data_IF_731003430300
#
_entry.id   IF_731003430300
#
_cell.length_a   1.000
_cell.length_b   1.000
_cell.length_c   1.000
_cell.angle_alpha   90.00
_cell.angle_beta   90.00
_cell.angle_gamma   90.00
#
_symmetry.space_group_name_H-M   'P 1'
#
loop_
_entity.id
_entity.type
_entity.pdbx_description
1 polymer ?
#
# COMPACT_ATOMS: atom_id res chain seq x y z
N UNK A 1 -8.87 -27.63 14.19
CA UNK A 1 -10.28 -27.34 13.78
C UNK A 1 -10.37 -27.14 12.34
N UNK A 2 -10.54 -27.56 11.56
CA UNK A 2 -10.56 -27.49 10.03
C UNK A 2 -11.15 -26.21 9.44
N UNK A 3 -10.02 -25.83 8.41
CA UNK A 3 -10.55 -24.59 7.95
C UNK A 3 -11.58 -24.90 6.72
N UNK A 4 -12.87 -24.12 6.39
CA UNK A 4 -14.15 -24.64 5.13
C UNK A 4 -13.18 -24.09 4.07
N UNK A 5 -14.14 -24.80 2.83
CA UNK A 5 -13.01 -24.57 1.45
C UNK A 5 -13.21 -22.91 0.87
N UNK A 6 -13.95 -22.39 1.46
CA UNK A 6 -14.46 -20.60 1.38
C UNK A 6 -12.89 -20.19 1.31
N UNK A 7 -12.54 -20.72 2.44
CA UNK A 7 -11.20 -19.65 2.84
C UNK A 7 -9.72 -19.25 2.22
N UNK A 8 -9.73 -21.00 1.48
CA UNK A 8 -8.21 -21.32 0.46
C UNK A 8 -8.47 -20.81 -0.85
N UNK A 9 -9.83 -20.49 -1.86
CA UNK A 9 -10.45 -19.80 -2.74
C UNK A 9 -10.29 -18.42 -2.63
N UNK A 10 -9.40 -17.87 -1.37
CA UNK A 10 -9.39 -16.54 -1.39
C UNK A 10 -7.94 -15.54 -1.90
N UNK A 11 -7.01 -16.34 -1.84
CA UNK A 11 -6.09 -16.13 -1.74
C UNK A 11 -5.34 -15.87 -3.63
N UNK A 12 -5.75 -16.73 -4.29
CA UNK A 12 -5.76 -17.35 -5.59
C UNK A 12 -6.59 -15.75 -6.68
N UNK A 13 -7.29 -15.76 -6.00
CA UNK A 13 -8.70 -15.10 -6.92
C UNK A 13 -8.55 -13.43 -7.20
N UNK A 14 -8.49 -12.72 -5.69
CA UNK A 14 -7.61 -11.43 -5.69
C UNK A 14 -6.73 -11.29 -5.77
N UNK A 15 -5.27 -11.87 -5.46
CA UNK A 15 -4.19 -11.40 -6.31
C UNK A 15 -4.09 -11.29 -7.79
N UNK A 16 -4.41 -12.55 -8.66
CA UNK A 16 -4.37 -12.26 -10.01
C UNK A 16 -5.26 -10.89 -10.49
N UNK A 17 -6.32 -10.31 -9.80
CA UNK A 17 -7.16 -9.39 -10.29
C UNK A 17 -6.48 -7.74 -9.88
N UNK A 18 -5.59 -8.16 -8.88
CA UNK A 18 -4.77 -6.85 -8.40
C UNK A 18 -3.79 -6.64 -9.32
N UNK A 19 -3.10 -8.11 -9.64
CA UNK A 19 -1.76 -7.81 -10.69
C UNK A 19 -2.13 -7.08 -11.87
N UNK A 20 -3.48 -7.46 -12.30
CA UNK A 20 -3.65 -7.18 -13.93
C UNK A 20 -4.07 -5.97 -13.79
N UNK A 21 -4.39 -4.81 -13.13
CA UNK A 21 -4.55 -3.87 -13.26
C UNK A 21 -3.44 -2.30 -12.88
N UNK A 22 -2.13 -2.53 -11.84
CA UNK A 22 -1.66 -1.52 -11.14
C UNK A 22 -0.51 -1.97 -10.74
N UNK A 23 0.22 -0.82 -10.27
CA UNK A 23 1.50 -1.11 -9.87
C UNK A 23 2.17 0.44 -8.70
N UNK A 24 2.84 -0.09 -8.25
CA UNK A 24 3.51 1.33 -7.14
C UNK A 24 4.47 2.25 -7.41
N UNK A 25 4.36 3.33 -7.37
CA UNK A 25 4.88 4.46 -7.78
C UNK A 25 5.76 5.05 -5.91
N UNK A 26 6.72 5.69 -6.22
CA UNK A 26 7.08 6.82 -5.28
C UNK A 26 7.75 7.90 -6.06
N UNK A 27 7.33 8.75 -6.23
CA UNK A 27 8.14 10.30 -6.27
C UNK A 27 8.82 10.37 -5.19
N UNK A 28 10.24 10.92 -4.89
CA UNK A 28 10.59 11.16 -4.13
C UNK A 28 12.13 12.36 -5.10
N UNK A 29 11.26 13.75 -4.72
CA UNK A 29 11.83 14.97 -4.87
C UNK A 29 12.64 15.12 -3.35
N UNK A 30 13.42 14.98 -3.13
CA UNK A 30 14.07 15.32 -2.03
C UNK A 30 15.64 15.37 -2.23
N UNK A 31 16.43 16.61 -2.56
CA UNK A 31 17.90 16.67 -2.97
C UNK A 31 18.09 17.22 -1.59
N UNK A 32 18.72 16.54 -0.89
CA UNK A 32 19.77 16.62 0.56
C UNK A 32 21.07 17.31 0.10
N UNK A 33 20.94 18.76 0.15
CA UNK A 33 22.53 19.42 0.52
C UNK A 33 22.69 19.58 1.73
N UNK A 34 24.02 19.02 1.72
CA UNK A 34 24.95 18.96 2.95
C UNK A 34 25.18 20.42 3.30
N UNK A 35 24.60 21.24 3.88
CA UNK A 35 25.48 22.18 4.84
C UNK A 35 24.69 22.47 5.96
N UNK A 36 24.93 22.37 7.06
CA UNK A 36 24.29 22.37 8.64
C UNK A 36 23.58 23.50 8.64
N UNK A 37 22.19 23.45 8.64
CA UNK A 37 21.64 24.93 8.80
C UNK A 37 21.12 25.61 9.90
N UNK A 38 21.23 26.39 10.40
CA UNK A 38 20.93 27.25 11.34
C UNK A 38 19.17 26.08 12.37
N UNK A 39 19.27 26.20 14.01
CA UNK A 39 18.51 25.79 14.50
C UNK A 39 16.95 26.13 13.83
N UNK A 40 16.05 25.16 13.30
CA UNK A 40 14.92 25.34 12.54
C UNK A 40 14.37 25.28 13.61
N UNK A 41 13.32 26.49 13.62
CA UNK A 41 11.85 26.59 14.09
C UNK A 41 11.37 25.85 14.56
N UNK A 42 10.81 25.73 15.83
CA UNK A 42 9.58 24.74 16.19
C UNK A 42 8.80 25.34 15.49
N UNK A 43 8.18 24.20 14.67
CA UNK A 43 6.88 23.92 13.98
C UNK A 43 6.26 23.35 14.07
N UNK A 44 4.59 23.87 15.00
CA UNK A 44 3.91 22.54 14.57
C UNK A 44 3.12 22.74 13.84
N UNK A 45 2.41 21.40 13.38
CA UNK A 45 1.35 21.36 12.32
C UNK A 45 0.43 20.50 12.67
N UNK A 46 -0.97 20.77 11.71
CA UNK A 46 -1.88 19.87 11.42
C UNK A 46 -2.48 19.68 10.53
N UNK A 47 -2.96 18.29 10.15
CA UNK A 47 -3.70 18.14 8.68
C UNK A 47 -5.14 18.65 8.42
N UNK A 48 -5.24 19.24 7.66
CA UNK A 48 -6.28 19.99 7.12
C UNK A 48 -7.36 18.96 5.90
N UNK A 49 -8.64 19.60 5.62
CA UNK A 49 -9.29 19.43 4.92
C UNK A 49 -9.13 20.36 3.63
N UNK A 50 -9.84 20.01 2.84
CA UNK A 50 -9.76 20.84 0.99
C UNK A 50 -10.41 22.14 1.30
N UNK A 51 -11.33 22.43 2.30
CA UNK A 51 -11.98 23.40 2.93
C UNK A 51 -11.13 24.51 3.89
N UNK A 52 -9.77 24.18 4.05
CA UNK A 52 -8.93 24.69 5.00
C UNK A 52 -9.41 24.32 6.26
N UNK A 53 -10.51 23.71 6.69
CA UNK A 53 -11.06 23.23 8.33
C UNK A 53 -9.95 22.37 9.19
N UNK A 54 -9.59 22.03 10.11
CA UNK A 54 -8.45 21.05 10.36
C UNK A 54 -8.90 19.98 10.52
N UNK A 55 -8.82 18.80 10.49
CA UNK A 55 -8.52 17.59 10.49
C UNK A 55 -8.67 17.32 12.00
N UNK A 56 -10.12 17.12 12.64
CA UNK A 56 -10.10 16.86 14.05
C UNK A 56 -10.31 15.29 14.33
N UNK A 57 -10.73 14.29 13.31
CA UNK A 57 -11.09 13.08 13.09
C UNK A 57 -9.71 12.21 13.85
N UNK A 58 -9.69 10.79 14.46
CA UNK A 58 -8.80 10.48 14.17
C UNK A 58 -8.15 10.03 13.02
N UNK A 59 -6.80 10.30 13.02
CA UNK A 59 -6.16 9.51 11.82
C UNK A 59 -5.75 8.18 12.11
N UNK A 60 -6.08 7.56 11.33
CA UNK A 60 -5.65 6.24 11.23
C UNK A 60 -4.65 5.26 10.14
N UNK A 61 -4.35 6.15 9.55
CA UNK A 61 -3.43 5.97 8.35
C UNK A 61 -2.80 7.17 7.93
N UNK A 62 -1.42 7.05 7.51
CA UNK A 62 -0.65 8.23 6.80
C UNK A 62 0.09 7.64 5.81
N UNK A 63 -0.35 7.79 4.24
CA UNK A 63 0.19 7.78 2.81
C UNK A 63 1.24 8.71 2.73
N UNK A 64 1.57 8.81 1.37
CA UNK A 64 2.41 9.85 0.72
C UNK A 64 1.58 11.16 0.24
N UNK A 65 0.70 10.70 -0.14
CA UNK A 65 -0.40 11.69 -0.98
C UNK A 65 -1.61 11.84 -0.21
N UNK A 66 -2.24 10.73 0.66
CA UNK A 66 -3.58 10.87 1.14
C UNK A 66 -3.02 10.31 2.89
N UNK A 67 -4.50 11.20 3.76
CA UNK A 67 -4.67 10.50 5.10
C UNK A 67 -5.88 9.59 5.39
N UNK A 68 -6.06 8.67 6.30
CA UNK A 68 -6.85 8.18 6.38
C UNK A 68 -7.72 7.95 7.68
N UNK A 69 -8.57 8.98 8.04
CA UNK A 69 -9.23 9.23 9.48
C UNK A 69 -10.77 8.31 9.06
N UNK A 70 -10.73 8.47 10.44
CA UNK A 70 -12.15 7.23 10.96
C UNK A 70 -13.32 8.07 10.59
N UNK A 71 -14.25 7.69 10.38
CA UNK A 71 -15.51 8.53 10.16
C UNK A 71 -16.59 7.46 10.58
N UNK A 72 -17.07 7.11 12.26
CA UNK A 72 -18.18 6.10 12.49
C UNK A 72 -17.77 4.80 12.45
N UNK A 73 -18.24 4.45 11.23
CA UNK A 73 -18.35 2.61 10.76
C UNK A 73 -17.44 2.69 9.32
N UNK A 74 -17.17 4.18 9.43
CA UNK A 74 -15.77 4.00 7.49
C UNK A 74 -14.90 4.57 7.93
N UNK A 75 -14.07 4.06 7.34
CA UNK A 75 -12.83 4.82 6.74
C UNK A 75 -12.68 5.68 5.35
N UNK A 76 -12.23 7.28 5.75
CA UNK A 76 -12.06 7.84 4.91
C UNK A 76 -10.14 8.24 4.60
N UNK A 77 -10.38 8.03 3.60
CA UNK A 77 -8.81 8.42 3.05
C UNK A 77 -9.13 9.97 2.05
N UNK A 78 -8.42 10.99 2.35
CA UNK A 78 -8.22 12.43 2.12
C UNK A 78 -6.81 12.72 1.68
N UNK A 79 -6.98 13.48 0.87
CA UNK A 79 -5.59 14.87 0.74
C UNK A 79 -4.93 14.94 1.84
N UNK A 80 -3.41 14.82 2.06
CA UNK A 80 -2.73 14.63 2.68
C UNK A 80 -2.20 16.31 2.66
N UNK A 81 -3.03 17.27 3.18
CA UNK A 81 -2.52 18.45 3.57
C UNK A 81 -2.00 18.74 4.65
N UNK A 82 -0.88 18.94 4.93
CA UNK A 82 -0.09 19.56 6.12
C UNK A 82 0.23 21.01 5.96
N UNK A 83 0.01 21.59 7.49
CA UNK A 83 -0.08 23.11 7.50
C UNK A 83 0.49 23.57 8.84
N UNK A 84 1.90 24.32 8.94
CA UNK A 84 1.94 24.85 10.12
C UNK A 84 0.97 25.41 10.43
N UNK A 85 0.98 25.45 12.27
CA UNK A 85 -0.26 25.94 12.91
C UNK A 85 0.68 26.94 13.81
N UNK A 86 1.81 26.88 14.66
CA UNK A 86 2.72 27.36 15.60
C UNK A 86 3.87 27.61 14.81
N UNK A 87 5.00 28.10 14.89
CA UNK A 87 6.06 28.60 14.85
C UNK A 87 6.30 29.87 15.59
N UNK A 88 7.88 28.67 16.26
CA UNK A 88 8.04 29.71 17.52
C UNK A 88 7.05 30.23 18.76
N UNK A 89 6.33 29.49 18.64
CA UNK A 89 5.24 29.78 19.53
C UNK A 89 3.99 30.68 19.36
N UNK A 90 4.40 30.80 18.06
CA UNK A 90 3.27 31.94 17.65
C UNK A 90 2.27 31.79 16.37
N UNK A 91 1.20 31.37 16.56
CA UNK A 91 -0.02 30.75 16.04
C UNK A 91 0.57 31.50 14.82
N UNK A 92 0.39 30.59 13.65
CA UNK A 92 -0.09 31.23 12.30
C UNK A 92 -1.45 30.72 12.37
N UNK A 93 -1.84 31.74 10.88
CA UNK A 93 -3.31 31.39 10.32
C UNK A 93 -3.42 30.01 9.49
N UNK A 94 -4.20 29.87 10.43
CA UNK A 94 -4.48 28.15 9.72
C UNK A 94 -5.73 28.07 8.91
N UNK A 95 -5.50 27.31 7.40
CA UNK A 95 -6.61 27.42 6.72
C UNK A 95 -6.31 28.18 5.63
N UNK A 96 -5.15 28.78 5.75
CA UNK A 96 -4.64 29.49 4.28
C UNK A 96 -4.30 28.55 3.14
N UNK A 97 -5.02 27.95 2.56
CA UNK A 97 -5.35 27.04 1.39
C UNK A 97 -4.40 27.50 -0.10
N UNK A 98 -4.24 28.63 -0.29
CA UNK A 98 -3.65 29.33 -1.72
C UNK A 98 -2.28 29.40 -1.10
N UNK A 99 -1.52 29.05 -1.85
CA UNK A 99 0.23 28.85 -1.70
C UNK A 99 0.09 30.61 -1.94
N UNK A 100 1.42 31.06 -1.10
CA UNK A 100 1.83 32.46 -1.13
C UNK A 100 2.54 32.56 -2.91
N UNK A 101 2.70 34.19 -3.90
CA UNK A 101 2.47 34.07 -4.78
C UNK A 101 4.26 33.23 -5.43
N UNK A 102 4.47 32.22 -6.20
CA UNK A 102 5.59 31.88 -6.96
C UNK A 102 5.53 30.53 -5.72
N UNK A 103 4.98 30.12 -4.50
CA UNK A 103 4.95 28.59 -4.15
C UNK A 103 4.06 27.90 -4.91
N UNK A 104 4.55 26.70 -4.91
CA UNK A 104 3.91 25.60 -5.51
C UNK A 104 2.46 25.23 -4.41
N UNK A 105 1.64 24.83 -5.56
CA UNK A 105 0.67 24.07 -4.80
C UNK A 105 0.49 22.75 -4.85
N UNK A 106 0.80 21.89 -4.00
CA UNK A 106 0.48 20.71 -4.10
C UNK A 106 -1.06 20.10 -4.01
N UNK A 107 -1.97 20.98 -4.13
CA UNK A 107 -3.86 20.35 -3.45
C UNK A 107 -3.91 19.57 -5.04
N UNK A 108 -3.88 20.25 -5.82
CA UNK A 108 -3.95 19.46 -7.23
C UNK A 108 -3.54 17.97 -7.69
N UNK A 109 -2.04 17.92 -7.24
CA UNK A 109 -1.85 16.90 -7.13
C UNK A 109 -2.02 15.50 -6.37
N UNK A 110 -2.37 16.20 -5.20
CA UNK A 110 -2.73 15.15 -4.07
C UNK A 110 -4.67 14.74 -4.42
N UNK A 111 -5.65 15.88 -4.93
CA UNK A 111 -6.65 15.42 -5.50
C UNK A 111 -6.77 14.50 -6.33
N UNK A 112 -5.19 14.61 -7.86
CA UNK A 112 -5.11 13.96 -8.60
C UNK A 112 -5.14 12.49 -8.43
N UNK A 113 -3.70 12.20 -7.35
CA UNK A 113 -3.94 10.87 -7.13
C UNK A 113 -5.22 10.42 -5.55
N UNK A 114 -5.81 10.75 -5.77
CA UNK A 114 -7.07 10.69 -4.90
C UNK A 114 -8.30 9.76 -6.16
N UNK A 115 -8.27 10.72 -7.17
CA UNK A 115 -8.90 10.26 -8.27
C UNK A 115 -8.64 9.40 -9.23
N UNK A 116 -7.19 9.15 -9.42
CA UNK A 116 -6.61 7.79 -9.91
C UNK A 116 -6.91 7.06 -9.18
N UNK A 117 -6.75 6.81 -7.76
CA UNK A 117 -6.61 5.83 -7.22
C UNK A 117 -8.54 5.16 -7.15
N UNK A 118 -8.96 6.31 -7.11
CA UNK A 118 -10.92 6.18 -6.99
C UNK A 118 -10.75 5.30 -8.98
N UNK A 119 -10.49 5.97 -9.49
CA UNK A 119 -10.71 4.86 -11.32
C UNK A 119 -9.58 3.67 -11.39
N UNK A 120 -8.28 3.39 -10.06
CA UNK A 120 -8.38 2.01 -9.90
C UNK A 120 -9.18 0.94 -9.43
N UNK A 121 -9.89 1.78 -8.69
CA UNK A 121 -10.68 0.65 -7.95
C UNK A 121 -12.32 0.70 -8.61
N UNK A 122 -12.45 1.61 -9.71
CA UNK A 122 -13.59 1.76 -10.73
C UNK A 122 -13.40 0.27 -11.64
N UNK A 123 -11.36 0.18 -12.12
CA UNK A 123 -11.32 -0.62 -12.90
C UNK A 123 -11.51 -2.59 -12.28
N UNK A 124 -11.28 -2.43 -11.14
CA UNK A 124 -11.44 -3.75 -10.34
C UNK A 124 -12.69 -3.78 -10.22
N UNK A 125 -13.34 -3.23 -10.03
CA UNK A 125 -14.84 -3.56 -9.71
C UNK A 125 -14.92 -4.39 -8.09
N UNK A 126 -16.16 -4.67 -8.21
CA UNK A 126 -16.00 -5.65 -6.53
C UNK A 126 -15.65 -6.80 -6.44
N UNK A 127 -14.46 -7.14 -5.74
CA UNK A 127 -13.90 -8.23 -5.36
C UNK A 127 -13.23 -8.73 -3.90
N UNK A 128 -14.11 -9.95 -3.32
CA UNK A 128 -14.33 -10.45 -2.13
C UNK A 128 -12.81 -10.00 -1.59
N UNK A 129 -11.46 -10.07 -1.92
CA UNK A 129 -10.47 -9.63 -1.22
C UNK A 129 -9.70 -8.56 -1.25
N UNK A 130 -10.55 -7.32 -2.23
CA UNK A 130 -10.32 -6.55 -2.09
C UNK A 130 -11.15 -5.21 -1.29
N UNK A 131 -10.93 -4.23 -0.91
CA UNK A 131 -11.45 -3.67 0.08
C UNK A 131 -12.93 -2.94 -0.71
N UNK A 132 -14.33 -3.00 0.06
CA UNK A 132 -15.33 -2.17 -1.44
C UNK A 132 -15.32 -0.88 -0.95
N UNK A 133 -14.93 0.09 -1.97
CA UNK A 133 -15.19 1.55 -1.67
C UNK A 133 -16.57 2.02 -2.14
N UNK A 134 -17.66 2.94 -1.20
CA UNK A 134 -18.78 3.28 -1.31
C UNK A 134 -18.71 4.49 -2.50
N UNK A 135 -17.81 5.70 -2.02
CA UNK A 135 -18.01 6.44 -3.41
C UNK A 135 -17.27 6.74 -4.55
N UNK A 136 -17.11 5.66 -4.84
CA UNK A 136 -15.81 6.04 -6.31
C UNK A 136 -16.54 6.52 -7.32
N UNK A 137 -18.11 6.71 -7.23
CA UNK A 137 -18.73 7.51 -8.48
C UNK A 137 -18.93 8.99 -8.09
N UNK A 138 -18.31 9.47 -6.91
CA UNK A 138 -18.45 11.11 -6.55
C UNK A 138 -17.68 12.14 -6.90
N UNK A 139 -17.12 12.51 -7.55
CA UNK A 139 -16.29 14.17 -7.75
C UNK A 139 -15.51 14.16 -6.64
N UNK A 140 -16.11 14.03 -5.19
CA UNK A 140 -15.52 14.41 -4.03
C UNK A 140 -13.75 13.81 -4.10
N UNK A 141 -13.08 14.50 -4.08
CA UNK A 141 -11.85 13.92 -3.58
C UNK A 141 -11.42 13.02 -2.27
N UNK A 142 -12.35 11.81 -1.99
CA UNK A 142 -12.22 11.28 -1.16
C UNK A 142 -12.23 9.64 -1.01
N UNK A 143 -11.81 8.49 -0.60
CA UNK A 143 -12.11 7.19 -0.83
C UNK A 143 -12.78 6.97 0.54
N UNK A 144 -14.15 6.71 0.32
CA UNK A 144 -15.00 6.16 1.68
C UNK A 144 -14.76 3.86 1.63
N UNK A 145 -14.34 3.50 2.46
CA UNK A 145 -13.96 1.91 2.67
C UNK A 145 -14.88 1.87 3.81
N UNK A 146 -15.05 0.55 4.14
CA UNK A 146 -15.74 0.02 5.81
C UNK A 146 -14.29 -0.18 6.53
N UNK A 147 -14.51 0.89 8.03
CA UNK A 147 -13.74 0.46 9.27
C UNK A 147 -12.94 -0.98 9.15
N UNK A 148 -11.73 -1.33 8.84
CA UNK A 148 -11.30 -2.36 9.33
C UNK A 148 -10.92 -2.66 11.24
N UNK A 149 -12.24 -2.58 11.94
CA UNK A 149 -11.82 -2.72 13.08
C UNK A 149 -10.56 -3.27 13.93
N UNK A 150 -10.28 -4.16 13.23
CA UNK A 150 -8.80 -5.31 13.72
C UNK A 150 -7.71 -4.36 13.11
N UNK A 151 -7.85 -2.82 12.25
CA UNK A 151 -6.38 -2.40 12.43
C UNK A 151 -5.89 -3.18 10.80
N UNK A 152 -4.76 -2.78 10.72
CA UNK A 152 -3.70 -3.34 9.73
C UNK A 152 -3.52 -5.08 9.78
N UNK A 153 -2.82 -5.62 8.84
CA UNK A 153 -3.18 -7.22 8.94
C UNK A 153 -1.45 -6.73 10.52
N UNK A 154 -0.57 -6.03 10.31
CA UNK A 154 0.75 -6.23 10.79
C UNK A 154 0.10 -5.89 12.70
N UNK A 155 -0.54 -4.89 13.08
CA UNK A 155 -0.52 -4.91 14.49
C UNK A 155 -1.57 -6.29 14.49
N UNK A 156 -2.70 -6.53 14.05
CA UNK A 156 -3.30 -7.12 13.92
C UNK A 156 -2.63 -9.07 14.57
N UNK A 157 -1.34 -9.37 13.85
CA UNK A 157 -0.52 -10.26 13.42
C UNK A 157 0.26 -10.31 15.10
N UNK A 158 0.49 -9.11 15.30
CA UNK A 158 1.36 -9.31 16.60
C UNK A 158 0.31 -9.59 18.01
N UNK A 159 -1.04 -9.20 18.16
CA UNK A 159 -1.69 -9.39 19.10
C UNK A 159 -2.34 -10.50 19.00
N UNK A 160 -2.40 -11.27 17.53
CA UNK A 160 -3.16 -12.32 17.29
C UNK A 160 -3.01 -13.20 16.44
N UNK A 161 -2.78 -14.58 16.95
CA UNK A 161 -2.60 -16.13 15.77
C UNK A 161 -4.03 -16.22 15.20
N UNK A 162 -4.20 -15.50 14.25
CA UNK A 162 -5.37 -15.25 13.31
C UNK A 162 -5.99 -16.60 12.47
N UNK A 163 -7.47 -17.12 12.66
CA UNK A 163 -7.25 -18.44 11.41
C UNK A 163 -7.42 -17.99 10.13
N UNK A 164 -7.16 -18.79 9.41
CA UNK A 164 -6.63 -18.56 8.09
C UNK A 164 -7.46 -17.87 6.97
N UNK A 165 -8.62 -16.98 7.68
CA UNK A 165 -9.32 -15.90 6.65
C UNK A 165 -9.37 -14.97 7.23
N UNK A 166 -8.06 -14.28 6.73
CA UNK A 166 -7.84 -12.67 6.80
C UNK A 166 -8.13 -12.25 5.58
N UNK A 167 -8.99 -10.63 6.06
CA UNK A 167 -8.62 -10.02 4.85
C UNK A 167 -8.23 -8.95 4.82
N UNK A 168 -7.41 -9.01 3.37
CA UNK A 168 -6.26 -8.03 3.15
C UNK A 168 -6.98 -6.41 3.08
N UNK A 169 -6.65 -5.03 3.21
CA UNK A 169 -7.06 -3.93 2.88
C UNK A 169 -5.81 -3.67 1.78
N UNK A 170 -5.96 -3.43 0.31
CA UNK A 170 -5.14 -2.57 -0.81
C UNK A 170 -4.75 -0.98 -0.44
N UNK A 171 -3.95 -0.65 -0.09
CA UNK A 171 -4.00 0.97 -0.42
C UNK A 171 -3.24 1.07 -1.87
N UNK A 172 -4.08 2.02 -2.87
CA UNK A 172 -3.54 2.17 -4.23
C UNK A 172 -2.96 3.55 -4.29
N UNK A 173 -2.68 4.26 -3.82
CA UNK A 173 -2.64 5.67 -3.28
C UNK A 173 -1.56 6.08 -4.21
N UNK A 174 -0.74 5.24 -4.20
CA UNK A 174 0.93 5.25 -5.01
C UNK A 174 0.65 4.41 -6.27
N UNK A 175 -0.24 3.81 -6.55
CA UNK A 175 -0.97 2.84 -7.79
C UNK A 175 -0.42 3.70 -8.77
N UNK A 176 -0.26 3.30 -10.18
CA UNK A 176 -0.28 3.80 -11.81
C UNK A 176 -1.28 2.79 -12.74
N UNK A 177 -2.31 3.78 -13.05
CA UNK A 177 -3.10 3.19 -13.55
C UNK A 177 -2.54 2.72 -14.73
N UNK A 178 -2.32 1.71 -15.51
CA UNK A 178 -1.93 0.78 -16.45
C UNK A 178 -2.84 0.64 -18.06
N UNK A 179 -2.20 1.15 -19.02
CA UNK A 179 -3.41 0.57 -20.28
C UNK A 179 -3.83 -0.33 -20.14
N UNK A 180 -5.35 -0.27 -20.77
CA UNK A 180 -5.96 -1.69 -20.92
C UNK A 180 -5.32 -3.32 -21.62
N UNK A 181 -4.44 -3.04 -22.41
CA UNK A 181 -3.73 -3.25 -23.28
C UNK A 181 -2.32 -3.95 -22.30
N UNK A 182 -1.66 -3.26 -21.56
CA UNK A 182 -0.63 -3.95 -21.02
C UNK A 182 -0.61 -5.32 -20.34
N UNK A 183 0.58 -6.17 -21.39
CA UNK A 183 0.69 -7.19 -21.61
C UNK A 183 1.08 -8.21 -20.02
N UNK A 184 1.20 -7.25 -18.83
CA UNK A 184 2.05 -7.68 -17.55
C UNK A 184 3.34 -8.16 -17.65
N UNK A 185 4.08 -7.96 -18.93
CA UNK A 185 5.55 -8.07 -18.83
C UNK A 185 6.36 -7.05 -18.71
N UNK A 186 7.80 -7.02 -18.28
CA UNK A 186 8.71 -6.31 -18.24
C UNK A 186 8.56 -5.38 -16.74
N UNK A 187 9.51 -4.02 -16.89
CA UNK A 187 9.45 -3.64 -15.78
C UNK A 187 9.30 -2.11 -16.24
N UNK A 188 8.53 -1.20 -15.62
CA UNK A 188 8.55 0.38 -15.41
C UNK A 188 9.55 0.85 -15.45
N UNK A 189 9.80 1.74 -15.36
CA UNK A 189 11.00 2.93 -15.62
C UNK A 189 11.54 3.08 -13.86
N UNK A 190 11.22 2.31 -12.99
CA UNK A 190 11.59 2.22 -11.24
C UNK A 190 11.90 0.92 -11.27
N UNK A 191 11.61 0.23 -11.84
CA UNK A 191 12.13 -1.58 -11.91
C UNK A 191 10.83 -2.56 -10.98
N UNK A 192 10.13 -1.53 -11.00
CA UNK A 192 9.14 -2.73 -10.52
C UNK A 192 8.54 -3.93 -11.49
N UNK A 193 7.38 -4.95 -10.87
CA UNK A 193 7.13 -5.73 -12.19
C UNK A 193 5.92 -6.92 -11.27
N UNK A 194 5.75 -7.48 -11.86
CA UNK A 194 4.69 -8.69 -11.27
C UNK A 194 5.71 -9.84 -10.42
N UNK A 195 6.66 -9.55 -11.29
CA UNK A 195 7.98 -10.70 -10.19
C UNK A 195 7.74 -9.66 -9.06
N UNK A 196 8.09 -8.40 -8.72
CA UNK A 196 8.28 -7.94 -7.65
C UNK A 196 6.81 -7.60 -6.99
N UNK A 197 6.05 -7.61 -7.50
CA UNK A 197 4.43 -7.83 -6.61
C UNK A 197 4.78 -9.46 -5.95
N UNK A 198 4.54 -10.38 -6.78
CA UNK A 198 4.52 -12.00 -6.10
C UNK A 198 5.84 -11.85 -5.33
N UNK A 199 7.22 -11.31 -5.14
CA UNK A 199 8.26 -11.47 -4.49
C UNK A 199 7.64 -10.57 -2.93
N UNK A 200 7.31 -9.64 -3.17
CA UNK A 200 6.60 -8.94 -2.14
C UNK A 200 5.20 -9.75 -1.20
N UNK A 201 4.39 -10.33 -1.96
CA UNK A 201 3.38 -11.28 -1.71
C UNK A 201 3.80 -11.82 -0.84
N UNK A 202 5.19 -12.84 -1.57
CA UNK A 202 5.67 -14.17 -0.42
C UNK A 202 6.29 -13.96 0.89
N UNK A 203 6.36 -12.34 0.87
CA UNK A 203 6.99 -11.99 2.34
C UNK A 203 5.55 -11.66 2.85
N UNK A 204 4.43 -10.72 2.53
CA UNK A 204 3.06 -11.19 3.24
C UNK A 204 3.26 -12.66 3.34
N UNK A 205 2.83 -13.72 3.05
CA UNK A 205 2.62 -15.05 3.21
C UNK A 205 3.46 -15.35 4.20
N UNK A 206 4.72 -15.49 4.29
CA UNK A 206 5.34 -15.84 5.69
C UNK A 206 5.03 -14.80 6.51
N UNK A 207 5.24 -13.55 6.60
CA UNK A 207 4.77 -12.75 7.57
C UNK A 207 3.34 -13.57 8.67
N UNK A 208 2.42 -14.07 7.54
CA UNK A 208 1.32 -14.65 7.95
C UNK A 208 1.37 -15.89 8.68
N UNK A 209 2.22 -16.91 7.88
CA UNK A 209 2.29 -18.26 8.65
C UNK A 209 3.10 -18.42 9.97
N UNK A 210 3.94 -17.48 9.75
CA UNK A 210 5.04 -17.62 10.59
C UNK A 210 5.08 -16.73 12.15
N UNK A 211 4.08 -15.33 11.27
CA UNK A 211 4.11 -14.21 12.36
C UNK A 211 5.41 -13.54 12.57
N UNK A 212 6.66 -13.90 11.98
CA UNK A 212 7.50 -13.45 12.09
C UNK A 212 7.44 -12.04 10.95
N UNK A 213 7.99 -11.02 10.74
CA UNK A 213 8.07 -9.88 10.24
C UNK A 213 9.43 -9.74 8.94
N UNK A 214 9.15 -10.02 7.76
CA UNK A 214 10.09 -10.14 6.34
C UNK A 214 9.43 -8.93 6.04
N UNK A 215 10.98 -8.08 5.71
CA UNK A 215 11.21 -7.33 5.01
C UNK A 215 11.42 -7.37 3.71
N UNK A 216 11.35 -7.38 2.00
CA UNK A 216 11.05 -7.27 0.71
C UNK A 216 11.71 -6.36 0.47
N UNK A 217 12.49 -6.04 0.90
CA UNK A 217 13.43 -4.85 0.16
C UNK A 217 14.19 -4.26 -1.15
N UNK A 218 13.43 -3.99 -1.93
CA UNK A 218 13.50 -3.43 -3.15
C UNK A 218 14.74 -2.50 -3.13
N UNK A 219 14.39 -1.61 -2.27
CA UNK A 219 15.25 -0.28 -2.33
C UNK A 219 17.23 -0.42 -1.73
N UNK A 220 17.21 -1.37 -1.29
CA UNK A 220 18.46 -2.51 -0.14
C UNK A 220 19.82 -1.69 -1.14
N UNK A 221 19.40 -2.28 -2.54
CA UNK A 221 20.72 -2.03 -3.88
C UNK A 221 20.84 -0.30 -4.01
N UNK A 222 19.98 0.48 -3.60
CA UNK A 222 19.85 2.19 -4.38
C UNK A 222 21.11 2.79 -3.57
N UNK A 223 21.99 3.40 -4.27
CA UNK A 223 23.01 4.33 -3.95
C UNK A 223 23.10 5.54 -3.96
N UNK A 224 22.51 5.74 -5.16
CA UNK A 224 21.98 7.24 -5.67
C UNK A 224 20.41 7.28 -6.05
N UNK A 225 20.36 8.26 -5.46
CA UNK A 225 18.72 8.75 -6.35
C UNK A 225 18.98 8.70 -7.92
N UNK A 226 18.12 7.91 -8.34
CA UNK A 226 17.30 7.22 -9.81
C UNK A 226 18.03 6.00 -9.95
N UNK A 227 18.82 5.70 -8.85
CA UNK A 227 19.63 3.86 -9.07
C UNK A 227 17.61 2.97 -8.95
N UNK A 228 17.75 2.45 -10.16
CA UNK A 228 16.45 1.17 -10.45
C UNK A 228 16.16 0.35 -9.17
N UNK A 229 15.13 -0.10 -8.80
CA UNK A 229 14.82 -1.20 -7.94
C UNK A 229 15.30 -2.29 -7.90
N UNK A 230 16.27 -2.92 -7.30
CA UNK A 230 16.86 -4.77 -7.12
C UNK A 230 16.08 -5.29 -6.44
N UNK A 231 16.09 -6.18 -6.96
CA UNK A 231 15.68 -7.67 -6.19
C UNK A 231 16.64 -7.88 -4.80
N UNK A 232 15.98 -8.17 -3.70
CA UNK A 232 17.23 -8.79 -3.00
C UNK A 232 17.81 -10.37 -2.79
N UNK A 233 19.09 -10.20 -2.04
CA UNK A 233 19.70 -11.08 -2.50
C UNK A 233 18.87 -12.13 -1.54
N UNK A 234 18.70 -13.37 -2.03
CA UNK A 234 18.08 -14.73 -1.06
C UNK A 234 18.46 -14.62 0.24
N UNK A 235 20.20 -14.52 0.31
CA UNK A 235 20.61 -14.51 1.74
C UNK A 235 19.61 -13.56 3.00
N UNK A 236 19.39 -12.41 2.33
CA UNK A 236 18.61 -11.01 3.08
C UNK A 236 17.27 -11.68 3.45
N UNK A 237 16.74 -12.58 2.85
CA UNK A 237 15.55 -12.98 2.91
C UNK A 237 15.47 -14.12 4.29
N UNK A 238 14.28 -14.26 5.38
CA UNK A 238 14.29 -15.56 6.38
C UNK A 238 14.44 -16.74 5.28
N UNK A 239 14.67 -18.08 6.08
CA UNK A 239 14.39 -19.44 5.95
C UNK A 239 12.96 -19.79 5.78
N UNK A 240 12.68 -20.15 5.03
CA UNK A 240 11.51 -20.90 4.60
C UNK A 240 11.37 -22.57 5.05
N UNK A 241 12.47 -23.39 5.48
CA UNK A 241 12.64 -24.54 5.55
C UNK A 241 11.49 -25.04 7.30
N UNK A 242 10.73 -25.99 6.48
CA UNK A 242 9.46 -26.37 8.05
C UNK A 242 8.44 -25.13 7.93
N UNK A 243 8.74 -24.86 6.79
CA UNK A 243 7.59 -23.37 7.32
C UNK A 243 6.82 -23.92 6.09
N UNK A 244 4.75 -23.84 6.52
CA UNK A 244 3.72 -24.02 5.99
C UNK A 244 4.01 -23.05 4.88
N UNK A 245 3.55 -23.96 3.60
CA UNK A 245 3.93 -23.07 2.08
C UNK A 245 4.84 -22.74 1.98
N UNK A 246 6.32 -23.38 2.41
CA UNK A 246 7.69 -22.74 2.42
C UNK A 246 8.45 -22.66 0.85
N UNK A 247 7.76 -23.85 0.83
CA UNK A 247 8.00 -24.18 -1.11
C UNK A 247 7.24 -23.14 -1.74
N UNK A 248 6.14 -22.54 -1.63
CA UNK A 248 5.82 -21.57 -2.81
C UNK A 248 5.90 -20.36 -2.10
N UNK A 249 6.54 -20.16 -0.79
CA UNK A 249 7.10 -18.69 -0.57
C UNK A 249 8.69 -18.72 -1.23
N UNK A 250 9.44 -19.57 -1.52
CA UNK A 250 10.63 -19.75 -1.81
C UNK A 250 10.55 -19.14 -3.43
N UNK A 251 10.01 -20.18 -3.98
CA UNK A 251 9.42 -19.98 -5.86
C UNK A 251 9.00 -18.40 -5.87
N UNK A 252 8.52 -17.67 -4.93
CA UNK A 252 7.62 -16.31 -5.09
C UNK A 252 9.13 -15.79 -4.83
N UNK A 253 10.27 -15.75 -4.02
CA UNK A 253 11.54 -15.21 -3.76
C UNK A 253 13.09 -15.28 -4.77
N UNK A 254 12.56 -16.55 -5.44
CA UNK A 254 13.78 -17.24 -6.92
C UNK A 254 13.14 -16.80 -8.13
N UNK A 255 11.79 -15.97 -7.89
CA UNK A 255 11.60 -16.19 -9.20
C UNK A 255 10.82 -16.88 -10.22
N UNK A 256 10.91 -17.91 -9.82
CA UNK A 256 10.41 -19.22 -10.59
C UNK A 256 8.38 -18.97 -10.76
N UNK A 257 7.86 -18.37 -10.11
CA UNK A 257 6.81 -18.04 -10.21
C UNK A 257 6.74 -16.96 -11.10
N UNK A 258 6.16 -16.95 -12.24
CA UNK A 258 6.22 -15.60 -13.27
C UNK A 258 5.51 -14.57 -13.45
N UNK A 259 4.07 -15.45 -13.01
CA UNK A 259 2.71 -14.78 -13.00
C UNK A 259 1.52 -15.03 -11.79
N UNK A 260 0.50 -14.21 -11.45
CA UNK A 260 -0.21 -14.20 -10.78
C UNK A 260 -0.93 -15.45 -10.29
N UNK A 261 -1.39 -15.95 -11.70
CA UNK A 261 -1.89 -16.77 -12.64
C UNK A 261 -1.21 -18.04 -12.03
N UNK A 262 0.04 -18.22 -11.99
CA UNK A 262 0.92 -19.61 -11.99
C UNK A 262 0.74 -19.85 -10.16
N UNK A 263 1.30 -18.50 -9.68
CA UNK A 263 0.93 -18.71 -8.09
C UNK A 263 -0.54 -18.76 -7.67
N UNK A 264 -1.38 -18.48 -8.07
CA UNK A 264 -2.58 -19.07 -7.98
C UNK A 264 -3.19 -20.74 -7.86
N UNK A 265 -2.29 -21.15 -9.20
CA UNK A 265 -2.43 -22.92 -9.52
C UNK A 265 -2.04 -23.05 -8.34
N UNK A 266 -0.52 -22.89 -7.85
CA UNK A 266 0.34 -23.46 -6.99
C UNK A 266 -0.20 -23.34 -5.96
N UNK A 267 -0.83 -21.82 -5.04
CA UNK A 267 -1.91 -22.42 -4.08
C UNK A 267 -2.66 -22.91 -4.14
N UNK A 268 -3.53 -23.17 -4.99
CA UNK A 268 -5.15 -23.96 -5.04
C UNK A 268 -4.39 -25.44 -5.09
N UNK A 269 -3.07 -26.17 -5.94
CA UNK A 269 -3.12 -27.49 -6.22
C UNK A 269 -2.61 -27.85 -4.42
N UNK A 270 -1.94 -26.77 -3.59
CA UNK A 270 -1.89 -27.19 -2.18
C UNK A 270 -3.25 -27.38 -1.15
N UNK A 271 -3.80 -27.15 -2.05
CA UNK A 271 -5.59 -27.56 -1.51
C UNK A 271 -5.79 -29.28 -1.47
N UNK A 272 -5.55 -29.23 -2.82
CA UNK A 272 -6.02 -30.87 -2.98
C UNK A 272 -5.26 -31.89 -2.24
N UNK A 273 -3.98 -31.83 -1.69
CA UNK A 273 -2.88 -33.02 -1.09
C UNK A 273 -3.35 -32.73 0.45
N UNK A 274 -3.95 -31.95 1.36
CA UNK A 274 -4.76 -32.22 2.36
C UNK A 274 -6.08 -32.76 2.80
N UNK A 275 -6.40 -33.60 1.48
CA UNK A 275 -7.41 -34.66 1.82
C UNK A 275 -7.33 -36.12 1.53
N UNK A 276 -6.14 -36.56 1.66
CA UNK A 276 -5.49 -38.00 1.86
C UNK A 276 -5.26 -38.23 3.49
#
# INVERSE_FOLDING_TARGET
MYPSSREKSWFSSTFVQVCRCFRARRDSTYTSFRENPPPLPSTKSAFLHLDGTKVVERVIGIGGTGIVIERRQYALKIPRILRPIEVDGVPVATGRLTPEEGNYDERPDLIRSIQDEKAIYRRLGDHPGIVRCFNLSSDDPSIQMYLMKNGDLRHYLAETRPEKSIQLSCDFGESVMMPLDWDLNGSDDLGFSIMTDIGQFGAVMFEIVTGQRCRFDLAQGQREPGDLYTWPRRDSLPSTTNTWLGHIIEKCWTQEITSAKDLAAELDEEKGSEVE
#
